data_IF_093182499586
#
_entry.id   IF_093182499586
#
_cell.length_a   1.000
_cell.length_b   1.000
_cell.length_c   1.000
_cell.angle_alpha   90.00
_cell.angle_beta   90.00
_cell.angle_gamma   90.00
#
_symmetry.space_group_name_H-M   'P 1'
#
loop_
_entity.id
_entity.type
_entity.pdbx_description
1 polymer ?
#
# COMPACT_ATOMS: atom_id res chain seq x y z
N UNK A 1 58.64 -10.20 -24.04
CA UNK A 1 58.34 -8.45 -24.12
C UNK A 1 57.13 -8.98 -25.08
N UNK A 2 56.11 -8.36 -24.29
CA UNK A 2 54.87 -8.01 -25.04
C UNK A 2 54.07 -8.95 -26.02
N UNK A 3 52.62 -9.31 -25.26
CA UNK A 3 51.55 -8.60 -25.17
C UNK A 3 50.69 -9.20 -26.73
N UNK A 4 49.68 -9.94 -26.47
CA UNK A 4 48.83 -10.10 -26.55
C UNK A 4 47.54 -10.46 -26.36
N UNK A 5 47.02 -10.51 -25.00
CA UNK A 5 45.84 -10.70 -24.61
C UNK A 5 45.28 -9.44 -24.45
N UNK A 6 44.17 -9.02 -25.57
CA UNK A 6 42.92 -8.02 -25.81
C UNK A 6 42.17 -8.63 -26.92
N UNK A 7 41.36 -9.52 -26.83
CA UNK A 7 39.73 -9.93 -27.26
C UNK A 7 38.60 -10.32 -25.91
N UNK A 8 38.55 -9.92 -25.08
CA UNK A 8 37.78 -9.79 -24.00
C UNK A 8 36.73 -8.78 -23.45
N UNK A 9 36.80 -7.17 -24.37
CA UNK A 9 36.04 -6.71 -23.35
C UNK A 9 35.60 -5.84 -24.42
N UNK A 10 34.64 -6.26 -24.98
CA UNK A 10 33.64 -5.89 -26.46
C UNK A 10 32.24 -6.79 -25.75
N UNK A 11 32.04 -7.94 -25.35
CA UNK A 11 30.51 -8.21 -25.33
C UNK A 11 30.09 -8.36 -24.16
N UNK A 12 31.03 -7.80 -23.08
CA UNK A 12 30.01 -7.75 -21.61
C UNK A 12 29.59 -6.67 -21.42
N UNK A 13 30.28 -5.21 -22.09
CA UNK A 13 29.22 -4.18 -21.97
C UNK A 13 27.48 -3.72 -22.51
N UNK A 14 27.41 -4.78 -23.38
CA UNK A 14 25.99 -4.48 -23.95
C UNK A 14 25.03 -5.10 -22.97
N UNK A 15 25.89 -5.77 -22.05
CA UNK A 15 24.57 -7.01 -21.05
C UNK A 15 24.03 -6.34 -19.83
N UNK A 16 24.19 -4.93 -20.02
CA UNK A 16 23.72 -4.06 -18.30
C UNK A 16 23.34 -3.03 -18.96
N UNK A 17 23.17 -2.70 -20.05
CA UNK A 17 22.48 -1.62 -20.00
C UNK A 17 20.46 -2.12 -20.07
N UNK A 18 20.19 -3.47 -20.21
CA UNK A 18 18.92 -3.56 -20.01
C UNK A 18 18.23 -3.98 -18.31
N UNK A 19 18.90 -3.28 -17.56
CA UNK A 19 18.23 -3.59 -16.03
C UNK A 19 18.31 -2.23 -15.20
N UNK A 20 17.47 -0.98 -16.16
CA UNK A 20 16.93 0.09 -14.91
C UNK A 20 15.52 0.35 -15.14
N UNK A 21 14.34 -1.11 -15.36
CA UNK A 21 12.79 0.01 -15.64
C UNK A 21 12.31 -0.66 -14.26
N UNK A 22 12.78 -1.95 -14.02
CA UNK A 22 11.65 -2.69 -13.17
C UNK A 22 11.76 -2.60 -11.36
N UNK A 23 12.27 -1.27 -10.91
CA UNK A 23 12.09 -0.73 -9.58
C UNK A 23 11.00 0.18 -9.14
N UNK A 24 10.40 0.10 -10.15
CA UNK A 24 9.31 1.40 -10.14
C UNK A 24 7.78 0.95 -9.62
N UNK A 25 7.46 -0.42 -10.46
CA UNK A 25 6.12 -0.61 -9.97
C UNK A 25 6.24 -1.52 -8.38
N UNK A 26 7.19 -2.02 -8.35
CA UNK A 26 6.79 -3.18 -7.47
C UNK A 26 6.96 -2.59 -6.09
N UNK A 27 7.09 -1.30 -5.88
CA UNK A 27 7.14 -0.87 -4.21
C UNK A 27 5.61 -0.36 -4.09
N UNK A 28 4.54 0.18 -5.22
CA UNK A 28 3.12 0.54 -5.32
C UNK A 28 2.38 -0.55 -4.59
N UNK A 29 2.31 -1.90 -5.67
CA UNK A 29 1.84 -3.22 -5.25
C UNK A 29 2.35 -3.78 -4.27
N UNK A 30 3.00 -3.45 -3.70
CA UNK A 30 4.29 -3.52 -2.22
C UNK A 30 2.94 -3.19 -0.80
N UNK A 31 3.28 -1.75 -1.18
CA UNK A 31 1.97 -0.90 -0.13
C UNK A 31 1.01 -1.06 -0.51
N UNK A 32 0.52 -1.44 -1.74
CA UNK A 32 -1.12 -1.40 -1.71
C UNK A 32 -1.64 -2.66 -0.71
N UNK A 33 -0.67 -3.87 -1.09
CA UNK A 33 -1.02 -5.17 -1.14
C UNK A 33 -0.86 -5.32 1.07
N UNK A 34 0.19 -4.22 1.49
CA UNK A 34 0.38 -3.84 2.87
C UNK A 34 -0.61 -3.31 3.52
N UNK A 35 -1.55 -2.27 2.72
CA UNK A 35 -2.29 -1.21 3.25
C UNK A 35 -3.92 -2.29 3.72
N UNK A 36 -4.24 -3.37 2.56
CA UNK A 36 -5.00 -4.02 2.19
C UNK A 36 -4.92 -4.65 3.96
N UNK A 37 -6.28 -4.98 4.54
CA UNK A 37 -7.03 -5.23 5.90
C UNK A 37 -7.79 -4.41 6.74
N UNK A 38 -7.96 -5.42 8.03
CA UNK A 38 -8.87 -4.50 9.00
C UNK A 38 -7.70 -3.65 10.20
N UNK A 39 -8.50 -2.47 10.18
CA UNK A 39 -7.76 -1.54 11.26
C UNK A 39 -8.56 -1.07 12.23
N UNK A 40 -8.11 -0.74 13.31
CA UNK A 40 -8.95 -0.75 14.74
C UNK A 40 -8.11 0.64 14.89
N UNK A 41 -8.57 1.54 15.93
CA UNK A 41 -8.09 2.48 16.15
C UNK A 41 -7.30 2.03 17.44
N UNK A 42 -6.19 2.93 17.94
CA UNK A 42 -5.28 2.93 19.09
C UNK A 42 -6.00 2.51 20.10
N UNK A 43 -7.04 3.64 20.38
CA UNK A 43 -7.85 3.61 21.34
C UNK A 43 -9.45 3.09 21.55
N UNK A 44 -9.53 2.48 20.31
CA UNK A 44 -10.97 1.14 20.60
C UNK A 44 -10.85 0.10 19.33
N UNK A 45 -11.40 -0.68 20.41
CA UNK A 45 -11.26 -2.21 19.99
C UNK A 45 -12.39 -2.55 18.87
N UNK A 46 -12.76 -1.38 18.52
CA UNK A 46 -14.05 -1.77 16.85
C UNK A 46 -13.37 -1.16 15.73
N UNK A 47 -13.44 -2.14 14.55
CA UNK A 47 -13.02 -2.15 13.46
C UNK A 47 -13.39 -0.90 13.08
N UNK A 48 -12.40 0.22 12.75
CA UNK A 48 -12.82 1.66 12.80
C UNK A 48 -12.72 1.73 11.08
N UNK A 49 -11.38 1.03 10.60
CA UNK A 49 -11.43 0.89 8.64
C UNK A 49 -11.29 -0.33 8.28
N UNK A 50 -11.45 -0.59 7.15
CA UNK A 50 -10.83 -1.48 6.08
C UNK A 50 -10.55 -1.48 5.11
N UNK A 51 -8.94 -2.29 4.30
CA UNK A 51 -9.14 -1.84 2.68
C UNK A 51 -8.68 -3.01 2.36
N UNK A 52 -9.44 -3.51 0.98
CA UNK A 52 -9.53 -4.96 0.51
C UNK A 52 -9.11 -4.60 -0.79
N UNK A 53 -7.88 -6.20 -1.09
CA UNK A 53 -7.18 -6.37 -2.34
C UNK A 53 -7.75 -5.74 -3.31
N UNK A 54 -9.29 -5.76 -3.72
CA UNK A 54 -9.57 -5.06 -4.62
C UNK A 54 -9.82 -3.39 -5.07
N UNK A 55 -8.98 -2.90 -4.12
CA UNK A 55 -9.34 -1.28 -4.03
C UNK A 55 -10.25 -0.83 -3.83
N UNK A 56 -11.14 -1.63 -2.74
CA UNK A 56 -12.10 -1.41 -1.92
C UNK A 56 -11.80 -0.63 -0.49
N UNK A 57 -12.85 0.53 0.06
CA UNK A 57 -12.44 0.55 1.44
C UNK A 57 -13.65 0.12 1.79
N UNK A 58 -13.76 0.29 3.60
CA UNK A 58 -15.54 0.32 4.66
C UNK A 58 -15.02 0.83 5.86
N UNK A 59 -15.92 2.39 6.03
CA UNK A 59 -15.36 2.88 7.26
C UNK A 59 -17.12 3.14 7.97
N UNK A 60 -17.45 2.24 8.75
CA UNK A 60 -19.10 2.45 9.48
C UNK A 60 -19.72 2.57 7.94
N UNK A 61 -20.62 3.50 7.48
CA UNK A 61 -21.77 3.64 6.18
C UNK A 61 -21.11 3.91 5.74
N UNK A 62 -19.44 4.33 5.24
CA UNK A 62 -19.09 4.77 4.27
C UNK A 62 -18.35 3.81 3.36
N UNK A 63 -18.43 3.96 2.00
CA UNK A 63 -17.86 2.68 1.90
C UNK A 63 -17.58 3.30 0.26
N UNK A 64 -16.37 2.83 -0.46
CA UNK A 64 -16.17 3.45 -1.74
C UNK A 64 -14.51 3.25 -2.27
N UNK A 65 -13.97 3.11 -3.05
CA UNK A 65 -12.67 2.74 -3.67
C UNK A 65 -11.53 3.60 -3.09
N UNK A 66 -10.45 3.29 -3.10
CA UNK A 66 -9.34 3.86 -2.70
C UNK A 66 -7.93 3.70 -3.39
N UNK A 67 -6.95 4.36 -3.75
CA UNK A 67 -5.86 4.11 -4.78
C UNK A 67 -4.80 5.07 -3.67
N UNK A 68 -3.50 4.21 -3.99
CA UNK A 68 -2.53 4.78 -3.31
C UNK A 68 -2.15 6.30 -4.79
N UNK A 69 -1.74 7.43 -4.10
CA UNK A 69 -1.83 8.44 -5.57
C UNK A 69 0.07 8.56 -5.49
N UNK A 70 0.87 8.37 -4.20
CA UNK A 70 2.29 8.12 -4.26
C UNK A 70 2.22 7.72 -2.59
N UNK A 71 3.45 7.36 -2.39
CA UNK A 71 4.36 6.34 -1.06
C UNK A 71 3.76 7.09 0.39
N UNK A 72 2.81 7.88 0.39
CA UNK A 72 2.41 8.98 1.70
C UNK A 72 0.67 9.61 1.40
N UNK A 73 0.04 9.25 0.09
CA UNK A 73 -0.74 10.01 -0.47
C UNK A 73 -1.85 8.79 -0.25
N UNK A 74 -3.11 8.45 -0.04
CA UNK A 74 -4.32 7.78 -0.14
C UNK A 74 -5.28 8.78 -0.75
N UNK A 75 -5.73 8.40 -1.75
CA UNK A 75 -7.22 8.77 -2.40
C UNK A 75 -8.21 7.45 -2.23
N UNK A 76 -9.31 8.49 -1.46
CA UNK A 76 -10.59 7.79 -0.96
C UNK A 76 -11.58 8.84 -2.57
N UNK A 77 -12.72 7.74 -2.41
CA UNK A 77 -13.04 7.82 -3.42
C UNK A 77 -14.45 7.11 -3.25
N UNK A 78 -15.33 7.98 -2.42
CA UNK A 78 -16.36 7.34 -2.14
C UNK A 78 -17.51 7.24 -2.64
N UNK A 79 -18.56 5.83 -2.66
CA UNK A 79 -19.49 5.58 -3.32
C UNK A 79 -20.21 6.73 -3.80
N UNK A 80 -21.40 7.20 -5.02
CA UNK A 80 -22.14 7.67 -5.64
C UNK A 80 -23.38 7.57 -4.73
N UNK A 81 -23.89 7.07 -4.22
CA UNK A 81 -24.97 6.46 -2.99
C UNK A 81 -24.70 7.00 -1.80
N UNK A 82 -23.71 7.79 -1.35
CA UNK A 82 -23.50 8.86 -0.28
C UNK A 82 -24.81 9.94 0.03
N UNK A 83 -25.26 10.41 0.51
CA UNK A 83 -25.83 11.51 1.07
C UNK A 83 -25.60 12.83 1.12
N UNK A 84 -24.45 12.94 1.13
CA UNK A 84 -23.49 13.81 1.35
C UNK A 84 -22.54 14.01 -0.03
N UNK A 85 -22.58 15.31 -0.61
CA UNK A 85 -21.63 15.45 -2.06
C UNK A 85 -20.10 14.94 -1.53
N UNK A 86 -19.66 14.34 -1.93
CA UNK A 86 -18.65 13.62 -1.68
C UNK A 86 -17.55 13.59 -2.62
N UNK A 87 -16.57 14.78 -2.34
CA UNK A 87 -15.70 14.86 -3.30
C UNK A 87 -14.85 13.79 -2.70
N UNK A 88 -14.03 13.52 -3.83
CA UNK A 88 -12.63 12.55 -3.53
C UNK A 88 -11.74 13.53 -2.64
N UNK A 89 -11.32 12.86 -1.67
CA UNK A 89 -10.27 13.11 -0.70
C UNK A 89 -8.45 12.35 -0.79
N UNK A 90 -8.22 13.19 -0.74
CA UNK A 90 -6.48 12.71 -0.84
C UNK A 90 -5.78 13.63 0.70
N UNK A 91 -5.71 12.00 1.04
CA UNK A 91 -4.78 12.10 2.78
C UNK A 91 -3.72 11.75 2.61
N UNK A 92 -2.95 12.48 3.74
CA UNK A 92 -1.08 12.10 3.24
C UNK A 92 -1.30 10.69 4.75
N UNK A 93 -0.75 10.15 4.88
CA UNK A 93 -0.21 8.44 5.61
C UNK A 93 0.92 8.15 5.79
N UNK A 94 1.27 7.40 6.74
CA UNK A 94 2.26 6.08 6.73
C UNK A 94 2.06 5.21 7.45
N UNK A 95 2.61 3.79 6.77
CA UNK A 95 2.57 2.93 7.14
C UNK A 95 3.53 1.93 7.93
N UNK A 96 3.61 1.54 8.85
CA UNK A 96 4.97 1.14 9.50
C UNK A 96 4.44 -0.05 10.16
N UNK A 97 4.79 -0.94 9.80
CA UNK A 97 4.37 -2.94 10.12
C UNK A 97 2.84 -2.92 9.94
N UNK A 98 2.69 -3.09 11.26
CA UNK A 98 1.03 -3.44 11.89
C UNK A 98 0.73 -1.96 12.05
N UNK A 99 0.99 -0.93 12.15
CA UNK A 99 0.62 0.75 12.72
C UNK A 99 0.58 1.22 11.14
N UNK A 100 -0.98 1.75 10.78
CA UNK A 100 -1.14 3.06 9.64
C UNK A 100 -1.89 4.25 10.45
N UNK A 101 -1.22 5.43 9.72
CA UNK A 101 -1.50 6.57 10.61
C UNK A 101 -2.01 7.58 9.28
N UNK A 102 -3.06 8.11 9.43
CA UNK A 102 -3.17 8.76 8.51
C UNK A 102 -3.09 10.57 9.04
N UNK A 103 -2.84 11.57 8.37
CA UNK A 103 -2.27 12.69 8.96
C UNK A 103 -3.23 13.49 8.96
N UNK A 104 -4.69 13.50 7.92
CA UNK A 104 -5.23 14.81 7.96
C UNK A 104 -6.62 14.14 7.20
N UNK A 105 -7.82 14.82 7.56
CA UNK A 105 -9.13 14.72 7.13
C UNK A 105 -9.53 14.04 8.26
N UNK A 106 -11.08 13.45 7.43
CA UNK A 106 -12.06 12.85 8.57
C UNK A 106 -11.69 11.20 9.19
N UNK A 107 -10.94 10.75 8.37
CA UNK A 107 -10.26 9.63 8.50
C UNK A 107 -9.26 9.92 9.59
N UNK A 108 -8.43 10.57 10.03
CA UNK A 108 -7.29 11.48 10.59
C UNK A 108 -6.96 10.54 12.21
N UNK A 109 -5.96 9.74 12.43
CA UNK A 109 -5.80 8.88 13.12
C UNK A 109 -5.09 7.71 13.40
N UNK A 110 -4.45 7.22 14.44
CA UNK A 110 -3.90 6.04 14.42
C UNK A 110 -4.04 4.90 14.44
N UNK A 111 -4.21 3.69 13.97
CA UNK A 111 -4.48 2.62 13.48
C UNK A 111 -3.98 1.56 13.71
N UNK A 112 -3.69 0.34 14.17
CA UNK A 112 -3.43 -0.83 14.09
C UNK A 112 -3.93 -1.99 13.48
N UNK A 113 -3.41 -2.77 12.58
CA UNK A 113 -4.11 -3.67 12.10
C UNK A 113 -4.67 -4.78 12.79
N UNK A 114 -5.86 -5.64 12.64
CA UNK A 114 -6.03 -6.72 13.30
C UNK A 114 -5.59 -7.91 12.81
N UNK A 115 -4.39 -8.52 12.99
CA UNK A 115 -4.22 -9.43 12.67
C UNK A 115 -5.10 -11.02 13.06
N UNK A 116 -5.94 -11.23 12.30
CA UNK A 116 -6.58 -12.26 12.62
C UNK A 116 -6.14 -13.68 12.33
N UNK A 117 -5.60 -14.71 13.53
CA UNK A 117 -5.15 -15.54 13.89
C UNK A 117 -5.37 -16.67 12.12
N UNK A 118 -4.36 -16.84 11.95
CA UNK A 118 -4.57 -17.81 10.95
C UNK A 118 -5.68 -18.80 11.45
N UNK A 119 -6.24 -19.56 10.26
CA UNK A 119 -7.24 -20.49 11.02
C UNK A 119 -6.73 -21.93 11.26
N UNK A 120 -5.57 -21.91 10.57
CA UNK A 120 -4.22 -23.08 10.80
C UNK A 120 -3.69 -23.14 12.50
N UNK A 121 -4.20 -22.38 13.11
CA UNK A 121 -3.56 -22.54 14.53
C UNK A 121 -4.95 -22.89 15.66
N UNK A 122 -5.47 -23.55 14.99
CA UNK A 122 -6.29 -23.99 15.62
C UNK A 122 -6.90 -25.42 15.15
N UNK A 123 -5.61 -26.13 15.53
CA UNK A 123 -5.81 -27.63 15.54
C UNK A 123 -5.32 -27.74 17.06
N UNK A 124 -5.96 -28.41 17.81
CA UNK A 124 -5.73 -29.46 18.94
C UNK A 124 -4.01 -30.27 18.87
#
# INVERSE_FOLDING_TARGET
MKQQMKKLTKSFILLLILFPLCAGCSSWQTEKNMLAGTWCRSQSASPALTFYKDSRYSHGKNHGDYALVSDHKLKLTPDSGSKTKQTSYICRFSLKGSILTIFNGNFAGSYKKIISPSPQALLP
#
